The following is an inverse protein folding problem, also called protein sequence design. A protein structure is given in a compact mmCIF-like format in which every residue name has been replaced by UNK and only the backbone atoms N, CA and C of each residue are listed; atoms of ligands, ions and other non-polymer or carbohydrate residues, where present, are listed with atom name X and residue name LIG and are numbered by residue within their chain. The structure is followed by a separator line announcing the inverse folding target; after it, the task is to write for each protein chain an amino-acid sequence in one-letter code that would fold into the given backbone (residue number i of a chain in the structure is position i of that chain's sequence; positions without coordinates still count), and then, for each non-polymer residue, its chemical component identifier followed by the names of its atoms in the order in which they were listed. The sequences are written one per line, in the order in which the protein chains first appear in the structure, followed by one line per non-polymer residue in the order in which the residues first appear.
data_IF_933504438058
#
_entry.id   IF_933504438058
#
_cell.length_a   1.000
_cell.length_b   1.000
_cell.length_c   1.000
_cell.angle_alpha   90.00
_cell.angle_beta   90.00
_cell.angle_gamma   90.00
#
_symmetry.space_group_name_H-M   'P 1'
#
loop_
_entity.id
_entity.type
_entity.pdbx_description
1 polymer ?
#
# COMPACT_ATOMS: atom_id res chain seq x y z
N UNK A 1 -5.59 36.57 11.76
CA UNK A 1 -5.07 35.05 12.07
C UNK A 1 -4.53 34.84 10.76
N UNK A 2 -3.33 34.14 11.30
CA UNK A 2 -2.28 33.34 10.49
C UNK A 2 -2.86 33.28 8.94
N UNK A 3 -2.31 33.48 7.50
CA UNK A 3 -2.38 33.08 6.74
C UNK A 3 -1.69 31.60 6.77
N UNK A 4 -2.38 30.41 6.12
CA UNK A 4 -1.99 28.99 6.07
C UNK A 4 -1.16 28.82 5.06
N UNK A 5 -0.21 29.52 4.76
CA UNK A 5 0.43 29.62 3.86
C UNK A 5 1.88 30.06 4.31
N UNK A 6 1.93 31.06 6.02
CA UNK A 6 2.85 31.00 6.59
C UNK A 6 2.67 30.21 8.31
N UNK A 7 1.75 29.02 8.16
CA UNK A 7 2.29 28.00 9.37
C UNK A 7 3.60 27.72 9.25
N UNK A 8 4.16 26.76 8.26
CA UNK A 8 5.36 26.30 8.11
C UNK A 8 6.46 27.66 8.50
N UNK A 9 6.31 28.11 8.09
CA UNK A 9 7.41 29.20 8.81
C UNK A 9 7.73 29.60 10.01
N UNK A 10 6.24 29.59 10.44
CA UNK A 10 6.12 29.80 12.04
C UNK A 10 6.43 29.04 13.08
N UNK A 11 6.25 27.99 12.45
CA UNK A 11 6.38 26.46 13.28
C UNK A 11 8.06 26.43 13.07
N UNK A 12 8.97 26.96 11.74
CA UNK A 12 10.49 26.24 12.15
C UNK A 12 11.00 27.43 13.21
N UNK A 13 10.18 28.42 13.30
CA UNK A 13 10.99 29.58 13.92
C UNK A 13 10.89 29.01 15.27
N UNK A 14 9.28 28.82 16.04
CA UNK A 14 9.00 28.22 17.22
C UNK A 14 10.01 27.50 17.68
N UNK A 15 9.99 26.08 16.75
CA UNK A 15 11.29 25.00 17.15
C UNK A 15 12.75 25.52 16.66
N UNK A 16 13.28 26.89 16.16
CA UNK A 16 14.18 27.14 16.18
C UNK A 16 15.49 26.63 14.84
N UNK A 17 14.53 26.35 14.18
CA UNK A 17 15.09 25.41 12.69
C UNK A 17 15.19 26.50 11.63
N UNK A 18 14.68 27.92 11.43
CA UNK A 18 14.73 28.43 10.15
C UNK A 18 16.57 28.29 9.76
N UNK A 19 16.03 28.72 8.10
CA UNK A 19 17.96 28.88 7.57
C UNK A 19 17.39 30.61 7.53
N UNK A 20 19.00 30.82 7.20
CA UNK A 20 18.92 32.44 6.94
C UNK A 20 18.14 32.57 5.97
N UNK A 21 17.60 32.10 5.08
CA UNK A 21 16.39 32.93 4.09
C UNK A 21 15.09 32.98 4.63
N UNK A 22 14.91 32.11 5.20
CA UNK A 22 13.63 32.07 5.84
C UNK A 22 13.84 33.24 7.61
N UNK A 23 14.79 33.58 7.92
CA UNK A 23 14.59 34.45 8.81
C UNK A 23 14.81 35.59 7.88
N UNK A 24 15.07 36.19 7.12
CA UNK A 24 14.88 37.24 5.80
C UNK A 24 13.79 37.46 5.42
N UNK A 25 13.12 36.55 5.09
CA UNK A 25 11.34 36.28 4.67
C UNK A 25 10.20 36.79 5.76
N UNK A 26 10.71 35.94 6.98
CA UNK A 26 10.12 36.17 8.38
C UNK A 26 10.07 37.78 8.71
N UNK A 27 11.35 37.88 8.68
CA UNK A 27 11.52 39.99 9.10
C UNK A 27 10.82 40.80 7.93
N UNK A 28 10.95 40.20 6.65
CA UNK A 28 10.18 40.78 5.73
C UNK A 28 8.45 40.71 6.22
N UNK A 29 7.66 39.83 6.19
CA UNK A 29 6.42 39.08 7.02
C UNK A 29 5.98 40.37 7.68
N UNK A 30 7.19 40.19 8.86
CA UNK A 30 6.99 41.58 10.14
C UNK A 30 6.65 42.89 9.87
N UNK A 31 7.59 42.96 8.68
CA UNK A 31 8.16 44.59 8.29
C UNK A 31 6.74 44.92 7.83
N UNK A 32 6.33 44.19 6.72
CA UNK A 32 5.07 44.32 6.05
C UNK A 32 3.69 44.34 6.71
N UNK A 33 3.52 43.78 7.92
CA UNK A 33 2.55 43.87 8.83
C UNK A 33 1.48 42.62 8.55
N UNK A 34 2.21 41.80 7.17
CA UNK A 34 1.46 40.57 7.10
C UNK A 34 1.62 39.57 8.09
N UNK A 35 2.48 39.68 8.80
CA UNK A 35 2.27 38.34 10.04
C UNK A 35 3.05 39.48 11.19
N UNK A 36 2.23 39.14 12.76
CA UNK A 36 2.28 40.26 13.57
C UNK A 36 2.55 39.51 14.83
N UNK A 37 3.79 40.39 15.04
CA UNK A 37 4.23 39.82 16.41
C UNK A 37 3.25 39.01 17.20
N UNK A 38 2.43 39.29 17.84
CA UNK A 38 1.42 39.61 18.47
C UNK A 38 0.76 37.99 18.14
N UNK A 39 0.47 37.82 17.02
CA UNK A 39 -0.03 36.28 16.56
C UNK A 39 0.68 35.09 16.44
N UNK A 40 2.33 35.33 16.24
CA UNK A 40 3.47 34.58 16.53
C UNK A 40 3.18 34.05 18.11
N UNK A 41 3.37 35.29 18.93
CA UNK A 41 3.37 34.92 20.86
C UNK A 41 2.35 33.80 21.40
N UNK A 42 1.13 34.42 20.63
CA UNK A 42 -0.09 33.33 20.77
C UNK A 42 -0.04 32.07 20.07
N UNK A 43 0.32 31.90 19.12
CA UNK A 43 1.23 30.54 18.56
C UNK A 43 1.90 29.96 19.68
N UNK A 44 2.89 30.16 20.37
CA UNK A 44 3.86 30.01 20.52
C UNK A 44 3.23 29.36 21.84
N UNK A 45 2.22 30.13 22.36
CA UNK A 45 1.84 29.46 24.04
C UNK A 45 0.69 28.79 23.59
N UNK A 46 -0.21 28.51 22.78
CA UNK A 46 -0.45 26.78 22.54
C UNK A 46 0.27 25.95 22.47
N UNK A 47 1.27 26.08 21.58
CA UNK A 47 2.25 25.00 21.67
C UNK A 47 2.68 24.92 23.02
N UNK A 48 2.96 25.45 23.85
CA UNK A 48 3.28 25.19 25.68
C UNK A 48 2.41 24.24 26.09
N UNK A 49 0.72 24.89 25.84
CA UNK A 49 -0.01 24.25 26.35
C UNK A 49 -0.43 23.19 25.99
N UNK A 50 -0.37 22.92 24.65
CA UNK A 50 -0.56 21.47 24.40
C UNK A 50 0.53 20.41 24.95
N UNK A 51 1.85 21.24 25.48
CA UNK A 51 2.67 19.99 25.64
C UNK A 51 2.67 19.73 27.08
N UNK A 52 2.06 20.72 28.35
CA UNK A 52 1.16 20.78 29.36
C UNK A 52 0.10 19.47 29.91
N UNK A 53 -0.27 18.96 28.48
CA UNK A 53 -1.79 18.18 28.75
C UNK A 53 -1.10 17.17 28.82
N UNK A 54 -1.81 16.13 30.26
CA UNK A 54 -1.35 15.08 30.63
C UNK A 54 -1.66 13.67 29.77
N UNK A 55 -0.51 13.34 29.28
CA UNK A 55 -0.95 12.16 28.40
C UNK A 55 -1.78 11.00 28.98
N UNK A 56 -2.86 10.40 28.48
CA UNK A 56 -3.62 9.47 29.07
C UNK A 56 -2.86 8.25 28.70
N UNK A 57 -2.69 7.43 29.62
CA UNK A 57 -1.94 6.42 29.81
C UNK A 57 -3.25 4.66 29.77
N UNK A 58 -2.97 4.29 28.45
CA UNK A 58 -4.16 3.49 28.28
C UNK A 58 -4.20 2.58 29.39
N UNK A 59 -5.91 2.51 29.69
CA UNK A 59 -6.55 1.85 30.44
C UNK A 59 -6.55 0.07 30.12
N UNK A 60 -5.81 -0.43 31.47
CA UNK A 60 -5.93 -1.84 31.41
C UNK A 60 -7.23 -2.52 30.97
N UNK A 61 -8.10 -2.26 30.78
CA UNK A 61 -9.65 -2.36 30.52
C UNK A 61 -9.45 -2.58 28.85
N UNK A 62 -8.78 -1.59 27.97
CA UNK A 62 -8.74 -1.98 26.34
C UNK A 62 -7.68 -2.86 26.00
N UNK A 63 -6.79 -3.53 26.88
CA UNK A 63 -5.76 -4.42 27.13
C UNK A 63 -6.60 -6.00 26.92
N UNK A 64 -7.27 -5.69 28.15
CA UNK A 64 -8.43 -7.07 28.46
C UNK A 64 -9.61 -7.31 27.12
N UNK A 65 -10.07 -6.18 26.16
CA UNK A 65 -11.33 -6.08 25.90
C UNK A 65 -10.66 -6.73 24.25
N UNK A 66 -9.92 -6.32 24.17
CA UNK A 66 -8.71 -6.83 23.01
C UNK A 66 -8.69 -8.16 22.97
N UNK A 67 -8.28 -8.93 23.93
CA UNK A 67 -7.89 -10.26 24.23
C UNK A 67 -8.77 -11.06 24.02
N UNK A 68 -10.00 -10.70 24.68
CA UNK A 68 -11.34 -11.25 25.18
C UNK A 68 -12.17 -11.19 23.02
N UNK A 69 -11.78 -10.10 21.90
CA UNK A 69 -11.79 -10.16 20.92
C UNK A 69 -11.33 -11.59 20.71
N UNK A 70 -10.00 -11.27 20.83
CA UNK A 70 -9.32 -12.21 19.73
C UNK A 70 -9.64 -13.98 20.48
N UNK A 71 -9.86 -13.74 21.49
CA UNK A 71 -10.38 -15.49 22.01
C UNK A 71 -11.57 -15.86 21.42
N UNK A 72 -12.53 -14.30 20.97
CA UNK A 72 -14.21 -15.07 20.51
C UNK A 72 -13.88 -15.25 19.35
N UNK A 73 -12.89 -14.56 18.45
CA UNK A 73 -12.57 -14.83 17.10
C UNK A 73 -12.19 -16.33 16.81
N UNK A 74 -11.03 -16.60 17.31
CA UNK A 74 -10.19 -18.04 17.69
C UNK A 74 -11.36 -19.17 17.68
N UNK A 75 -12.40 -18.63 18.82
CA UNK A 75 -13.34 -19.84 19.17
C UNK A 75 -14.33 -19.65 17.76
N UNK A 76 -14.71 -18.88 17.01
CA UNK A 76 -15.66 -18.73 15.92
C UNK A 76 -15.24 -19.57 14.60
N UNK A 77 -14.07 -19.23 14.78
CA UNK A 77 -13.40 -19.77 13.33
C UNK A 77 -13.24 -21.88 14.01
N UNK A 78 -13.06 -21.98 14.97
CA UNK A 78 -13.33 -23.19 15.92
C UNK A 78 -14.84 -23.79 15.65
N UNK A 79 -15.68 -23.67 14.89
CA UNK A 79 -16.98 -24.05 14.99
C UNK A 79 -16.93 -25.39 14.31
N UNK A 80 -17.39 -26.81 14.85
CA UNK A 80 -17.02 -28.18 14.35
C UNK A 80 -18.02 -27.84 12.66
N UNK A 81 -17.41 -28.31 11.49
CA UNK A 81 -17.93 -28.73 10.89
C UNK A 81 -19.48 -29.40 10.39
N UNK A 82 -19.90 -29.23 9.24
CA UNK A 82 -21.09 -29.84 9.61
C UNK A 82 -21.35 -30.92 9.34
N UNK A 83 -20.25 -31.66 9.19
CA UNK A 83 -20.11 -33.34 9.16
C UNK A 83 -19.92 -33.83 11.00
N UNK A 84 -19.51 -32.98 11.72
CA UNK A 84 -19.23 -33.42 13.09
C UNK A 84 -20.63 -32.97 13.74
N UNK A 85 -21.77 -32.16 13.68
CA UNK A 85 -22.89 -32.12 13.91
C UNK A 85 -24.10 -33.02 13.43
N UNK A 86 -23.40 -33.90 11.62
CA UNK A 86 -24.53 -34.92 11.59
C UNK A 86 -24.15 -36.34 12.49
N UNK A 87 -22.82 -36.08 12.37
CA UNK A 87 -22.54 -37.61 13.44
C UNK A 87 -23.22 -37.62 14.50
N UNK A 88 -23.03 -36.78 15.50
CA UNK A 88 -23.33 -36.60 16.53
C UNK A 88 -25.01 -36.84 16.73
N UNK A 89 -25.59 -36.36 16.01
CA UNK A 89 -27.31 -36.26 15.71
C UNK A 89 -27.62 -37.54 14.81
N UNK A 90 -27.09 -38.50 14.22
CA UNK A 90 -27.13 -40.18 13.44
C UNK A 90 -26.81 -41.33 14.64
N UNK A 91 -25.58 -40.76 15.34
CA UNK A 91 -25.04 -41.71 16.64
C UNK A 91 -25.98 -41.78 17.52
N UNK A 92 -26.82 -40.44 17.99
CA UNK A 92 -28.11 -40.29 19.08
C UNK A 92 -29.59 -41.15 18.40
N UNK A 93 -29.73 -41.29 17.45
CA UNK A 93 -31.07 -41.51 16.86
C UNK A 93 -30.43 -43.16 16.62
N UNK A 94 -29.62 -43.63 16.69
CA UNK A 94 -29.25 -45.15 16.11
C UNK A 94 -29.03 -45.90 17.78
N UNK A 95 -28.69 -45.16 18.70
CA UNK A 95 -28.23 -45.84 19.87
C UNK A 95 -29.49 -45.90 20.91
N UNK A 96 -30.39 -45.02 20.26
CA UNK A 96 -31.91 -45.29 21.18
C UNK A 96 -32.54 -46.18 21.19
N UNK A 97 -32.34 -47.28 20.53
CA UNK A 97 -33.01 -48.93 20.44
C UNK A 97 -34.41 -49.21 20.12
N UNK A 98 -34.91 -47.77 18.87
CA UNK A 98 -36.58 -47.52 18.64
C UNK A 98 -36.35 -47.50 17.32
N UNK A 99 -35.08 -47.39 16.64
CA UNK A 99 -34.97 -47.62 15.75
C UNK A 99 -35.07 -48.88 14.50
N UNK A 100 -36.40 -49.21 14.11
CA UNK A 100 -36.22 -50.74 13.20
C UNK A 100 -35.59 -50.87 12.35
N UNK A 101 -34.96 -51.76 11.75
CA UNK A 101 -33.90 -51.79 11.11
C UNK A 101 -34.25 -51.67 9.66
N UNK A 102 -35.61 -51.37 9.39
CA UNK A 102 -36.40 -50.98 8.20
C UNK A 102 -35.89 -49.81 7.51
N UNK A 103 -36.38 -48.94 8.97
CA UNK A 103 -36.56 -47.19 9.00
C UNK A 103 -35.05 -47.03 8.42
N UNK A 104 -33.53 -47.41 8.78
CA UNK A 104 -32.91 -47.14 8.67
C UNK A 104 -32.34 -47.71 6.89
N UNK A 105 -32.44 -48.89 6.80
CA UNK A 105 -32.42 -49.30 5.33
C UNK A 105 -33.06 -48.30 4.07
N UNK A 106 -34.23 -47.98 4.63
CA UNK A 106 -35.40 -47.16 3.81
C UNK A 106 -34.70 -45.69 3.57
N UNK A 107 -34.24 -45.00 4.76
CA UNK A 107 -33.31 -43.91 5.19
C UNK A 107 -32.21 -43.96 4.24
N UNK A 108 -31.26 -44.78 4.30
CA UNK A 108 -30.10 -44.84 3.40
C UNK A 108 -30.89 -44.81 1.99
N UNK A 109 -31.77 -45.47 1.51
CA UNK A 109 -31.85 -45.51 0.24
C UNK A 109 -32.49 -44.18 -0.43
N UNK A 110 -33.53 -43.65 0.39
CA UNK A 110 -33.38 -41.79 0.36
C UNK A 110 -32.30 -41.10 0.57
N UNK A 111 -31.51 -41.30 0.83
CA UNK A 111 -30.02 -40.57 1.01
C UNK A 111 -29.22 -41.24 -0.08
N UNK A 112 -28.98 -42.22 -0.45
CA UNK A 112 -28.39 -42.12 -1.81
C UNK A 112 -29.18 -42.19 -2.89
N UNK A 113 -30.90 -41.82 -3.53
CA UNK A 113 -31.41 -41.14 -4.30
C UNK A 113 -31.53 -40.33 -4.18
N UNK A 114 -31.42 -39.25 -3.09
CA UNK A 114 -32.00 -37.85 -2.71
C UNK A 114 -30.12 -37.49 -3.39
N UNK A 115 -28.88 -38.10 -2.86
CA UNK A 115 -27.66 -37.82 -3.27
C UNK A 115 -27.32 -37.85 -4.75
N UNK A 116 -27.93 -39.02 -5.60
CA UNK A 116 -27.71 -39.78 -6.69
C UNK A 116 -28.36 -38.55 -7.63
N UNK A 117 -29.50 -38.19 -7.41
CA UNK A 117 -30.63 -37.12 -8.13
C UNK A 117 -29.82 -35.36 -7.73
N UNK A 118 -29.64 -35.29 -6.41
CA UNK A 118 -28.50 -34.24 -6.30
C UNK A 118 -27.44 -33.53 -6.77
N UNK A 119 -26.78 -35.16 -7.13
CA UNK A 119 -25.25 -34.57 -8.26
C UNK A 119 -25.54 -35.09 -9.38
N UNK A 120 -27.10 -35.40 -10.18
CA UNK A 120 -27.66 -35.03 -11.76
C UNK A 120 -28.11 -33.91 -11.73
N UNK A 121 -28.52 -33.39 -10.52
CA UNK A 121 -29.07 -32.24 -10.84
C UNK A 121 -28.14 -31.25 -10.51
N UNK A 122 -26.99 -30.95 -10.35
CA UNK A 122 -25.73 -30.49 -9.42
C UNK A 122 -25.52 -29.54 -11.33
N UNK A 123 -26.02 -28.36 -11.59
CA UNK A 123 -25.85 -27.30 -12.72
C UNK A 123 -24.35 -27.43 -12.99
N UNK A 124 -23.74 -27.86 -14.03
CA UNK A 124 -21.95 -28.33 -14.50
C UNK A 124 -22.10 -26.47 -14.36
N UNK A 125 -20.99 -26.10 -13.33
CA UNK A 125 -20.49 -24.39 -13.02
C UNK A 125 -20.80 -23.65 -13.24
N UNK A 126 -21.93 -23.26 -12.04
CA UNK A 126 -22.27 -21.94 -12.08
C UNK A 126 -20.95 -21.01 -11.14
N UNK A 127 -20.83 -21.93 -9.91
CA UNK A 127 -19.74 -21.06 -9.21
C UNK A 127 -18.68 -20.59 -9.89
N UNK A 128 -17.81 -21.20 -10.75
CA UNK A 128 -16.65 -20.71 -11.62
C UNK A 128 -16.98 -19.40 -12.00
N UNK A 129 -18.03 -19.30 -13.08
CA UNK A 129 -18.51 -18.15 -14.34
C UNK A 129 -18.99 -16.65 -12.99
N UNK A 130 -19.08 -17.23 -11.54
CA UNK A 130 -19.84 -15.51 -10.97
C UNK A 130 -18.87 -15.57 -10.08
N UNK A 131 -17.67 -16.43 -9.10
CA UNK A 131 -16.46 -15.68 -8.92
C UNK A 131 -15.80 -15.29 -9.69
N UNK A 132 -15.30 -15.91 -10.96
CA UNK A 132 -14.63 -14.63 -11.93
C UNK A 132 -15.11 -13.66 -12.22
N UNK A 133 -16.58 -13.11 -12.47
CA UNK A 133 -16.94 -12.18 -12.86
C UNK A 133 -16.66 -10.73 -11.54
N UNK A 134 -17.27 -11.24 -10.30
CA UNK A 134 -16.91 -10.60 -8.95
C UNK A 134 -15.58 -9.76 -8.76
N UNK A 135 -14.37 -10.70 -8.60
CA UNK A 135 -12.81 -10.87 -8.46
C UNK A 135 -12.50 -9.84 -9.92
N UNK A 136 -13.08 -10.20 -11.29
CA UNK A 136 -12.73 -8.84 -12.34
C UNK A 136 -13.33 -7.57 -12.10
N UNK A 137 -14.20 -7.22 -11.18
CA UNK A 137 -14.97 -6.15 -11.22
C UNK A 137 -14.06 -5.81 -10.05
N UNK A 138 -13.67 -6.44 -9.04
CA UNK A 138 -12.98 -5.37 -7.55
C UNK A 138 -11.81 -4.40 -8.47
N UNK A 139 -10.83 -6.53 -9.33
CA UNK A 139 -9.89 -5.24 -9.47
C UNK A 139 -9.68 -4.44 -10.42
N UNK A 140 -10.84 -4.42 -11.55
CA UNK A 140 -10.84 -2.98 -12.36
C UNK A 140 -11.64 -1.46 -11.66
N UNK A 141 -12.82 -1.86 -10.53
CA UNK A 141 -12.53 -0.64 -9.46
C UNK A 141 -11.46 -0.45 -8.57
N UNK A 142 -10.37 -1.39 -7.96
CA UNK A 142 -9.90 -0.69 -7.78
C UNK A 142 -8.21 -0.29 -8.82
N UNK A 143 -8.12 -0.74 -9.73
CA UNK A 143 -7.55 0.06 -10.98
C UNK A 143 -7.57 1.81 -11.09
N UNK A 144 -9.17 1.88 -11.23
CA UNK A 144 -10.18 3.51 -11.52
C UNK A 144 -9.43 4.20 -9.95
N UNK A 145 -9.61 3.54 -9.18
CA UNK A 145 -9.81 4.24 -7.77
C UNK A 145 -8.23 4.78 -7.69
N UNK A 146 -6.94 3.85 -8.18
CA UNK A 146 -5.74 3.97 -8.22
C UNK A 146 -5.40 5.19 -9.13
N UNK A 147 -6.02 5.18 -10.53
CA UNK A 147 -5.63 5.81 -11.63
C UNK A 147 -5.86 6.91 -11.15
N UNK A 148 -7.65 7.18 -10.57
CA UNK A 148 -7.43 8.67 -10.39
C UNK A 148 -7.21 9.29 -9.45
N UNK A 149 -6.47 8.85 -8.29
CA UNK A 149 -6.03 8.91 -7.06
C UNK A 149 -4.49 9.42 -7.41
N UNK A 150 -3.62 8.50 -8.54
CA UNK A 150 -2.27 9.15 -8.86
C UNK A 150 -2.63 10.36 -9.65
N UNK A 151 -3.13 10.47 -10.39
CA UNK A 151 -3.82 11.72 -11.60
C UNK A 151 -4.41 13.13 -11.15
N UNK A 152 -5.11 12.86 -10.21
CA UNK A 152 -6.47 13.99 -9.59
C UNK A 152 -6.05 14.38 -8.39
N UNK A 153 -5.10 13.65 -7.12
CA UNK A 153 -4.96 13.44 -6.00
C UNK A 153 -3.76 15.06 -6.08
N UNK A 154 -4.09 16.18 -5.25
CA UNK A 154 -3.00 17.19 -4.91
C UNK A 154 -2.20 16.86 -3.61
N UNK A 155 -2.37 15.74 -2.84
CA UNK A 155 -1.96 14.99 -1.81
C UNK A 155 -0.81 14.27 -2.33
N UNK A 156 0.51 14.43 -1.45
CA UNK A 156 1.41 13.55 -2.22
C UNK A 156 1.07 12.31 -1.42
N UNK A 157 0.34 11.69 0.36
CA UNK A 157 -0.09 10.96 0.73
C UNK A 157 -0.75 10.07 0.31
N UNK A 158 -2.29 10.99 -0.84
CA UNK A 158 -2.94 10.17 -1.33
C UNK A 158 -2.42 9.36 -3.09
N UNK A 159 -1.63 10.17 -3.31
CA UNK A 159 -0.52 9.29 -4.37
C UNK A 159 0.16 8.55 -4.04
N UNK A 160 0.85 8.17 -2.88
CA UNK A 160 1.81 7.22 -2.34
C UNK A 160 0.94 6.15 -2.03
N UNK A 161 -0.44 6.33 -1.56
CA UNK A 161 -1.55 5.02 -0.68
C UNK A 161 -1.61 4.36 -2.41
N UNK A 162 -2.07 5.39 -3.33
CA UNK A 162 -2.31 4.64 -4.46
C UNK A 162 -1.36 3.99 -5.60
N UNK A 163 -0.31 4.08 -5.18
CA UNK A 163 0.89 3.53 -5.54
C UNK A 163 1.60 2.52 -4.65
N UNK A 164 1.15 2.67 -3.20
CA UNK A 164 1.22 0.67 -2.70
C UNK A 164 0.04 0.04 -3.07
N UNK A 165 -0.84 0.61 -3.16
CA UNK A 165 -2.17 -0.27 -3.86
C UNK A 165 -1.78 -0.91 -4.93
N UNK A 166 -1.64 0.00 -5.51
CA UNK A 166 -0.79 -1.23 -6.89
C UNK A 166 -0.27 -2.17 -6.68
N UNK A 167 0.66 -2.64 -5.64
CA UNK A 167 1.74 -3.53 -5.46
C UNK A 167 0.87 -4.58 -4.92
N UNK A 168 -0.61 -4.53 -4.31
CA UNK A 168 -1.06 -5.48 -4.35
C UNK A 168 -1.67 -6.36 -5.01
N UNK A 169 -1.89 -5.80 -6.32
CA UNK A 169 -2.22 -6.22 -7.87
C UNK A 169 -1.43 -7.46 -8.20
N UNK A 170 -2.24 -8.76 -8.62
CA UNK A 170 -1.33 -9.79 -8.85
C UNK A 170 -0.67 -9.70 -9.79
N UNK A 171 -1.24 -8.90 -11.40
CA UNK A 171 -1.15 -8.03 -12.15
C UNK A 171 -1.24 -7.06 -12.83
N UNK A 172 -0.22 -5.99 -12.79
CA UNK A 172 -0.80 -4.82 -13.43
C UNK A 172 -0.90 -4.85 -15.23
N UNK A 173 -2.22 -4.12 -15.32
CA UNK A 173 -2.01 -4.21 -16.82
C UNK A 173 -1.12 -2.45 -17.13
N UNK A 174 -1.30 -2.93 -18.84
CA UNK A 174 -0.67 -1.79 -19.34
C UNK A 174 -0.52 0.01 -19.05
N UNK A 175 -2.01 -0.02 -18.55
CA UNK A 175 -2.46 1.44 -17.81
C UNK A 175 -1.75 1.49 -17.04
N UNK A 176 -1.71 0.88 -15.93
CA UNK A 176 -1.50 0.64 -14.44
C UNK A 176 0.05 1.00 -14.49
N UNK A 177 0.90 0.05 -15.95
CA UNK A 177 2.26 0.11 -15.83
C UNK A 177 2.56 1.73 -16.33
N UNK A 178 2.04 2.33 -17.26
CA UNK A 178 2.00 3.29 -17.86
C UNK A 178 1.76 4.36 -16.88
N UNK A 179 1.08 4.64 -16.01
CA UNK A 179 0.59 5.51 -14.53
C UNK A 179 1.75 5.33 -13.26
N UNK A 180 2.18 4.21 -13.06
CA UNK A 180 3.30 4.43 -12.40
C UNK A 180 4.57 4.60 -13.06
N UNK A 181 5.14 4.30 -14.16
CA UNK A 181 6.32 5.00 -15.14
C UNK A 181 6.18 6.72 -14.87
N UNK A 182 4.68 7.02 -15.33
CA UNK A 182 4.45 8.39 -15.56
C UNK A 182 4.93 8.51 -13.86
N UNK A 183 4.53 8.30 -12.61
CA UNK A 183 4.36 8.97 -11.42
C UNK A 183 5.79 8.58 -10.97
N UNK A 184 6.82 8.04 -11.27
CA UNK A 184 8.68 7.53 -11.33
C UNK A 184 8.98 9.01 -12.32
N UNK A 185 8.48 9.37 -13.14
CA UNK A 185 8.86 10.26 -14.25
C UNK A 185 8.48 11.61 -13.53
N UNK A 186 7.58 11.82 -12.93
CA UNK A 186 6.86 13.13 -13.16
C UNK A 186 6.63 13.65 -11.77
N UNK A 187 6.42 13.04 -10.73
CA UNK A 187 5.94 13.08 -9.45
C UNK A 187 6.57 14.27 -8.83
N UNK A 188 6.13 15.20 -8.13
CA UNK A 188 6.81 16.31 -7.51
C UNK A 188 7.13 15.51 -5.84
N UNK A 189 6.84 14.72 -5.10
CA UNK A 189 7.51 14.08 -4.54
C UNK A 189 8.55 12.98 -4.53
N UNK A 190 9.94 13.14 -4.33
CA UNK A 190 10.66 12.00 -4.32
C UNK A 190 9.88 11.03 -3.43
N UNK A 191 9.43 10.67 -2.61
CA UNK A 191 9.10 9.43 -1.64
C UNK A 191 7.80 8.56 -2.44
N UNK A 192 7.36 9.69 -3.66
CA UNK A 192 6.37 9.00 -4.60
C UNK A 192 7.05 8.41 -5.47
N UNK A 193 7.92 8.71 -6.31
CA UNK A 193 8.72 8.24 -6.84
C UNK A 193 9.64 7.41 -6.94
N UNK A 194 10.19 7.31 -5.34
CA UNK A 194 10.72 5.87 -5.27
C UNK A 194 9.50 5.02 -4.88
N UNK A 195 8.45 4.94 -4.03
CA UNK A 195 7.51 3.80 -4.17
C UNK A 195 6.90 3.11 -5.07
N UNK A 196 7.10 4.36 -6.41
CA UNK A 196 6.60 3.83 -8.30
C UNK A 196 7.72 2.93 -7.94
N UNK A 197 9.30 3.33 -8.18
CA UNK A 197 9.98 2.66 -8.52
C UNK A 197 9.90 1.09 -7.67
N UNK A 198 9.48 0.58 -6.91
CA UNK A 198 9.56 -0.06 -5.58
C UNK A 198 8.47 -0.94 -6.64
N UNK A 199 7.05 -0.23 -6.79
CA UNK A 199 5.66 -0.89 -7.42
C UNK A 199 5.70 -1.59 -8.71
N UNK A 200 6.98 -0.94 -9.15
CA UNK A 200 7.58 -1.33 -10.55
C UNK A 200 8.04 -2.49 -10.54
N UNK A 201 9.61 -2.23 -10.08
CA UNK A 201 9.83 -4.14 -9.38
C UNK A 201 9.09 -5.27 -9.40
N UNK A 202 8.11 -5.08 -8.95
CA UNK A 202 6.85 -6.10 -8.34
C UNK A 202 6.33 -6.53 -10.24
N UNK A 203 6.16 -5.40 -10.76
CA UNK A 203 5.87 -6.27 -12.61
C UNK A 203 6.65 -6.32 -13.24
N UNK A 204 8.27 -6.22 -13.24
CA UNK A 204 9.41 -6.56 -13.92
C UNK A 204 9.19 -7.54 -15.26
N UNK A 205 8.32 -8.54 -14.94
CA UNK A 205 7.99 -9.54 -16.04
C UNK A 205 7.31 -9.15 -17.11
N UNK A 206 6.99 -7.54 -17.20
CA UNK A 206 6.19 -6.46 -18.42
C UNK A 206 7.50 -6.22 -19.05
N UNK A 207 7.61 -6.32 -20.29
CA UNK A 207 8.71 -5.70 -20.68
C UNK A 207 9.06 -3.83 -20.85
N UNK A 208 7.92 -3.33 -21.11
CA UNK A 208 7.98 -1.99 -20.96
C UNK A 208 8.30 -1.55 -19.11
N UNK A 209 8.58 -1.88 -18.61
CA UNK A 209 8.89 -1.79 -16.81
C UNK A 209 10.50 -1.80 -16.62
N UNK A 210 11.17 -2.99 -17.26
CA UNK A 210 12.37 -2.58 -17.31
C UNK A 210 13.00 -1.92 -18.58
N UNK A 211 12.44 -1.20 -19.72
CA UNK A 211 12.57 -0.68 -20.59
C UNK A 211 12.23 1.34 -20.10
N UNK A 212 11.12 0.79 -19.40
CA UNK A 212 11.08 2.70 -18.61
C UNK A 212 11.75 2.82 -17.59
N UNK A 213 12.49 2.10 -16.32
CA UNK A 213 13.27 2.13 -15.59
C UNK A 213 14.58 2.54 -16.20
N UNK A 214 14.77 1.92 -16.99
CA UNK A 214 16.21 2.43 -17.85
C UNK A 214 15.82 3.70 -18.57
N UNK A 215 14.97 4.11 -19.16
CA UNK A 215 14.64 5.49 -19.87
C UNK A 215 15.09 6.22 -18.64
N UNK A 216 14.48 5.90 -17.40
CA UNK A 216 14.19 7.30 -16.36
C UNK A 216 15.61 7.88 -15.79
N UNK A 217 16.64 7.24 -16.11
CA UNK A 217 17.70 7.54 -15.99
C UNK A 217 17.91 8.69 -16.56
N UNK A 218 17.70 9.25 -17.86
CA UNK A 218 17.57 10.42 -18.19
C UNK A 218 16.87 11.57 -17.44
N UNK A 219 15.38 11.30 -16.70
CA UNK A 219 14.73 12.19 -16.31
C UNK A 219 14.84 12.45 -14.84
N UNK A 220 15.84 11.57 -14.35
CA UNK A 220 15.85 11.72 -12.66
C UNK A 220 17.13 12.79 -12.59
N UNK A 221 16.58 13.78 -11.95
CA UNK A 221 17.58 14.85 -11.21
C UNK A 221 17.94 14.38 -9.58
N UNK A 222 16.95 13.37 -9.25
CA UNK A 222 16.88 13.55 -7.54
C UNK A 222 18.31 12.47 -7.52
N UNK A 223 19.18 12.36 -6.76
CA UNK A 223 20.51 11.66 -6.16
C UNK A 223 19.75 10.09 -5.59
N UNK A 224 18.66 10.69 -4.95
CA UNK A 224 17.79 9.50 -4.09
C UNK A 224 16.79 8.14 -5.15
N UNK A 225 17.02 9.03 -5.82
CA UNK A 225 15.91 8.31 -7.22
C UNK A 225 17.00 7.79 -7.88
N UNK A 226 17.63 8.35 -8.67
CA UNK A 226 18.88 8.12 -9.36
C UNK A 226 19.63 6.52 -8.60
N UNK A 227 19.97 6.76 -7.14
CA UNK A 227 20.37 5.45 -6.08
C UNK A 227 19.38 4.02 -6.28
N UNK A 228 18.43 4.17 -6.29
CA UNK A 228 16.99 3.42 -6.38
C UNK A 228 16.74 2.72 -7.83
N UNK A 229 16.95 3.76 -8.97
CA UNK A 229 17.22 3.51 -9.78
C UNK A 229 18.26 2.37 -10.48
N UNK A 230 19.42 2.68 -9.82
CA UNK A 230 20.43 1.54 -9.99
C UNK A 230 20.47 0.41 -9.18
N UNK A 231 19.62 0.49 -8.45
CA UNK A 231 19.44 -1.06 -6.94
C UNK A 231 18.41 -1.77 -7.60
N UNK A 232 17.26 -0.71 -8.48
CA UNK A 232 16.12 -1.90 -8.86
C UNK A 232 16.66 -2.08 -10.18
N UNK A 233 17.59 -1.48 -10.88
CA UNK A 233 17.75 -2.44 -12.65
C UNK A 233 19.10 -3.21 -12.19
N UNK A 234 19.60 -3.56 -10.99
CA UNK A 234 20.78 -4.46 -10.40
C UNK A 234 20.18 -5.64 -10.33
N UNK A 235 19.46 -5.12 -9.56
CA UNK A 235 17.99 -6.54 -8.71
C UNK A 235 17.41 -7.17 -10.21
N UNK A 236 17.24 -6.76 -11.16
CA UNK A 236 16.28 -7.02 -12.63
C UNK A 236 17.74 -7.59 -13.48
N UNK A 237 18.52 -7.42 -13.28
CA UNK A 237 19.91 -7.71 -13.91
C UNK A 237 19.47 -7.06 -15.35
N UNK A 238 19.28 -6.37 -15.18
CA UNK A 238 19.14 -5.48 -16.55
C UNK A 238 20.26 -4.61 -17.16
N UNK A 239 20.99 -5.57 -18.24
CA UNK A 239 22.24 -5.07 -18.66
C UNK A 239 22.11 -3.50 -19.57
N UNK A 240 20.87 -3.49 -20.04
CA UNK A 240 20.57 -2.52 -20.66
C UNK A 240 20.54 -1.21 -20.33
N UNK A 241 20.66 -1.08 -18.65
CA UNK A 241 20.99 0.27 -17.96
C UNK A 241 22.47 0.45 -17.93
N UNK A 242 23.19 -0.12 -17.96
CA UNK A 242 24.70 -0.07 -18.33
C UNK A 242 24.86 1.67 -19.12
N UNK A 243 24.57 1.50 -19.92
CA UNK A 243 25.30 2.55 -20.97
C UNK A 243 24.56 4.01 -20.53
N UNK A 244 22.89 3.87 -19.90
CA UNK A 244 22.45 5.17 -19.57
C UNK A 244 23.48 5.61 -17.94
N UNK A 245 23.62 4.54 -17.41
CA UNK A 245 24.84 4.47 -16.25
C UNK A 245 25.98 5.30 -16.62
N UNK A 246 26.65 4.64 -17.03
CA UNK A 246 28.15 5.29 -17.61
C UNK A 246 28.09 6.91 -17.88
N UNK A 247 27.03 7.11 -18.48
CA UNK A 247 26.43 8.50 -19.47
C UNK A 247 26.08 9.82 -18.09
N UNK A 248 25.52 8.99 -17.16
CA UNK A 248 25.59 9.75 -15.86
C UNK A 248 27.08 10.22 -15.36
N UNK A 249 27.46 9.09 -15.16
CA UNK A 249 29.31 9.23 -14.73
C UNK A 249 30.07 10.63 -15.24
N UNK A 250 29.90 10.44 -16.29
CA UNK A 250 30.39 11.46 -17.48
C UNK A 250 29.80 13.16 -16.99
N UNK A 251 29.02 13.70 -16.09
CA UNK A 251 28.20 14.55 -15.77
C UNK A 251 29.69 15.14 -14.22
N UNK A 252 29.90 16.44 -14.22
CA UNK A 252 30.78 16.61 -13.78
C UNK A 252 29.75 16.62 -12.23
N UNK A 253 28.78 17.46 -12.25
CA UNK A 253 27.86 17.79 -10.97
C UNK A 253 27.76 16.53 -10.17
N UNK A 254 27.31 15.48 -10.70
CA UNK A 254 26.73 14.33 -9.72
C UNK A 254 27.68 14.24 -8.77
N UNK A 255 26.67 13.89 -7.37
CA UNK A 255 27.39 13.33 -6.14
C UNK A 255 28.34 12.39 -5.97
N UNK A 256 29.31 12.98 -5.64
CA UNK A 256 30.41 11.69 -5.19
C UNK A 256 29.45 10.39 -4.50
N UNK A 257 28.35 9.50 -3.60
CA UNK A 257 27.82 8.93 -3.53
C UNK A 257 27.40 8.71 -4.27
N UNK A 258 26.56 9.37 -5.11
CA UNK A 258 25.51 8.58 -6.11
C UNK A 258 26.91 8.44 -7.35
N UNK A 259 27.58 8.66 -8.03
CA UNK A 259 29.14 8.34 -8.05
C UNK A 259 29.12 6.82 -8.61
N UNK A 260 29.61 6.55 -6.94
CA UNK A 260 30.06 5.37 -6.24
C UNK A 260 28.61 4.18 -6.45
N UNK A 261 27.64 4.86 -6.21
CA UNK A 261 26.58 3.22 -6.44
C UNK A 261 26.62 3.12 -7.69
N UNK A 262 26.32 4.62 -8.67
CA UNK A 262 26.17 4.02 -10.05
C UNK A 262 27.11 3.31 -10.26
N UNK A 263 28.64 3.29 -10.20
CA UNK A 263 29.79 2.34 -10.61
C UNK A 263 29.92 0.72 -10.27
N UNK A 264 29.43 0.95 -8.52
CA UNK A 264 29.26 -0.54 -7.93
C UNK A 264 28.01 -1.16 -9.25
N UNK A 265 26.99 -0.54 -9.52
CA UNK A 265 25.99 -1.24 -10.47
C UNK A 265 26.40 -1.29 -11.35
N UNK A 266 27.03 -0.69 -12.26
CA UNK A 266 27.63 -1.55 -13.29
C UNK A 266 28.36 -2.77 -13.29
N UNK A 267 29.21 -2.51 -12.08
CA UNK A 267 30.17 -3.62 -11.95
C UNK A 267 29.58 -4.74 -11.92
N UNK A 268 28.23 -4.89 -10.88
CA UNK A 268 27.81 -5.95 -10.91
C UNK A 268 26.89 -6.45 -12.44
N UNK A 269 26.76 -5.78 -12.98
CA UNK A 269 26.42 -6.23 -14.24
C UNK A 269 26.61 -6.90 -15.55
N UNK A 270 28.24 -6.29 -15.37
CA UNK A 270 28.88 -6.84 -16.22
C UNK A 270 29.57 -8.09 -15.98
#
# INVERSE_FOLDING_TARGET
MIDDRYIPLVMDYLDGTLSQEQEQELSQLLQSGALSEKELQDYARLLVTMEELPQPEPSDRLRTNFYSMLAQTEAAERKPGLLQRLQQGLGRLLWSGQVQAGMVMAGALLLVLGAGIGYWLRPANPYEQQVGHLQTQLVQMQQVLLLTQLEQSRSATDRLRAVNMSQELPRADHEVITALLNTLNSDPSINVRLAAIEALQQHAQHPQVREGLVRSFELQESPLVLIALAEAVTALQEKSAVAPMQKLLEQEQLDSTVKQQITQSIQTLL
#
